data_IF_716675648380
#
_entry.id   IF_716675648380
#
_cell.length_a   1.000
_cell.length_b   1.000
_cell.length_c   1.000
_cell.angle_alpha   90.00
_cell.angle_beta   90.00
_cell.angle_gamma   90.00
#
_symmetry.space_group_name_H-M   'P 1'
#
loop_
_entity.id
_entity.type
_entity.pdbx_description
1 polymer ?
#
# COMPACT_ATOMS: atom_id res chain seq x y z
N UNK A 1 15.57 12.55 -14.92
CA UNK A 1 14.54 13.24 -13.73
C UNK A 1 14.57 12.20 -12.48
N UNK A 2 14.45 11.00 -12.55
CA UNK A 2 14.10 10.05 -11.51
C UNK A 2 15.48 10.54 -10.79
N UNK A 3 16.39 9.94 -11.17
CA UNK A 3 18.13 9.74 -10.49
C UNK A 3 18.61 10.90 -9.93
N UNK A 4 18.20 12.06 -10.20
CA UNK A 4 18.01 13.56 -9.88
C UNK A 4 17.50 14.25 -8.93
N UNK A 5 16.28 13.49 -9.23
CA UNK A 5 15.40 13.30 -7.64
C UNK A 5 15.93 12.80 -6.52
N UNK A 6 16.63 11.72 -7.08
CA UNK A 6 17.12 10.72 -5.81
C UNK A 6 18.11 11.27 -5.04
N UNK A 7 19.37 12.20 -5.61
CA UNK A 7 20.31 12.62 -5.28
C UNK A 7 19.86 13.60 -4.75
N UNK A 8 18.81 14.59 -5.12
CA UNK A 8 18.52 15.55 -4.71
C UNK A 8 17.48 15.26 -3.18
N UNK A 9 17.34 14.11 -2.85
CA UNK A 9 16.15 14.33 -1.53
C UNK A 9 17.30 12.86 -0.49
N UNK A 10 18.63 12.73 -1.52
CA UNK A 10 19.64 11.97 -0.67
C UNK A 10 20.60 12.92 -0.23
N UNK A 11 20.62 14.10 -0.56
CA UNK A 11 21.83 15.16 -0.47
C UNK A 11 21.19 16.27 0.53
N UNK A 12 19.40 16.34 0.74
CA UNK A 12 19.08 17.44 0.87
C UNK A 12 18.67 16.88 2.88
N UNK A 13 18.06 18.08 3.45
CA UNK A 13 16.96 17.87 4.97
C UNK A 13 15.80 18.30 4.46
N UNK A 14 14.42 17.09 4.60
CA UNK A 14 13.65 17.41 3.95
C UNK A 14 12.67 17.84 4.88
N UNK A 15 12.07 18.74 5.26
CA UNK A 15 11.31 19.64 6.63
C UNK A 15 9.89 19.52 6.13
N UNK A 16 9.18 18.55 5.23
CA UNK A 16 7.92 19.07 5.06
C UNK A 16 7.44 17.56 6.11
N UNK A 17 6.79 18.32 7.38
CA UNK A 17 5.87 16.74 8.31
C UNK A 17 5.64 15.73 7.54
N UNK A 18 4.49 15.85 6.89
CA UNK A 18 3.86 14.92 5.63
C UNK A 18 4.70 13.67 4.62
N UNK A 19 6.12 14.03 4.76
CA UNK A 19 7.22 13.38 4.04
C UNK A 19 7.57 12.16 4.72
N UNK A 20 7.85 11.12 4.11
CA UNK A 20 8.15 10.43 4.78
C UNK A 20 9.04 9.15 3.59
N UNK A 21 10.18 8.85 3.92
CA UNK A 21 11.06 8.17 2.84
C UNK A 21 10.28 6.44 2.41
N UNK A 22 9.50 6.15 1.51
CA UNK A 22 8.90 4.28 1.32
C UNK A 22 9.94 3.79 1.36
N UNK A 23 9.89 2.12 1.90
CA UNK A 23 10.58 1.36 1.45
C UNK A 23 10.39 1.06 -0.22
N UNK A 24 12.21 0.57 -0.08
CA UNK A 24 11.83 0.17 -1.69
C UNK A 24 11.18 -1.22 -1.94
N UNK A 25 10.25 -2.06 -1.26
CA UNK A 25 9.41 -3.07 -1.95
C UNK A 25 8.30 -2.54 -1.33
N UNK A 26 7.97 -1.47 -1.29
CA UNK A 26 6.64 -0.87 -1.53
C UNK A 26 6.72 0.12 -2.48
N UNK A 27 7.79 0.86 -2.69
CA UNK A 27 8.37 1.22 -4.24
C UNK A 27 8.08 -0.11 -5.53
N UNK A 28 8.77 -0.79 -5.15
CA UNK A 28 8.40 -2.28 -6.11
C UNK A 28 6.89 -2.23 -6.46
N UNK A 29 6.71 -2.49 -5.35
CA UNK A 29 5.22 -3.20 -5.32
C UNK A 29 4.23 -2.38 -6.06
N UNK A 30 4.44 -0.83 -5.92
CA UNK A 30 3.46 0.19 -6.70
C UNK A 30 3.72 0.83 -8.12
N UNK A 31 5.12 0.32 -8.29
CA UNK A 31 6.20 0.82 -9.65
C UNK A 31 6.00 -0.93 -10.48
N UNK A 32 4.91 -1.89 -10.16
CA UNK A 32 4.85 -3.36 -11.12
C UNK A 32 3.66 -3.24 -11.71
N UNK A 33 2.98 -3.76 -12.27
CA UNK A 33 1.50 -4.43 -12.97
C UNK A 33 0.62 -4.17 -12.18
N UNK A 34 0.52 -4.37 -10.53
CA UNK A 34 -0.45 -4.22 -10.10
C UNK A 34 -0.74 -2.68 -9.90
N UNK A 35 -0.36 -1.74 -10.58
CA UNK A 35 -0.44 -0.31 -10.71
C UNK A 35 -1.57 -0.14 -11.92
N UNK A 36 -1.46 -1.18 -12.38
CA UNK A 36 -2.70 -1.52 -13.72
C UNK A 36 -3.80 -2.14 -13.27
N UNK A 37 -4.34 -2.14 -12.26
CA UNK A 37 -5.46 -2.40 -11.32
C UNK A 37 -6.22 -1.69 -11.21
N UNK A 38 -7.57 -1.68 -11.79
CA UNK A 38 -8.74 -0.96 -11.17
C UNK A 38 -9.84 -1.48 -9.90
N UNK A 39 -9.47 -1.19 -8.76
CA UNK A 39 -10.29 -2.46 -7.80
C UNK A 39 -11.50 -2.28 -6.45
N UNK A 40 -11.92 -0.93 -7.28
CA UNK A 40 -13.20 -0.84 -6.60
C UNK A 40 -14.20 -1.97 -5.66
N UNK A 41 -14.92 -1.44 -5.01
CA UNK A 41 -15.40 -3.14 -3.94
C UNK A 41 -14.53 -3.60 -2.92
N UNK A 42 -14.71 -4.16 -2.60
CA UNK A 42 -13.82 -5.37 -1.53
C UNK A 42 -13.26 -6.79 -1.90
N UNK A 43 -12.80 -6.97 -1.38
CA UNK A 43 -12.37 -8.64 -1.48
C UNK A 43 -13.14 -9.71 -1.72
N UNK A 44 -13.45 -10.20 -3.14
CA UNK A 44 -14.71 -11.31 -2.90
C UNK A 44 -16.10 -10.30 -3.66
N UNK A 45 -15.73 -8.85 -3.25
CA UNK A 45 -17.44 -8.55 -3.54
C UNK A 45 -16.69 -7.25 -4.80
N UNK A 46 -15.77 -7.36 -5.86
CA UNK A 46 -15.95 -6.37 -6.55
C UNK A 46 -16.71 -5.93 -7.71
N UNK A 47 -16.53 -4.64 -8.35
CA UNK A 47 -17.64 -4.79 -9.81
C UNK A 47 -16.85 -4.72 -10.51
N UNK A 48 -15.30 -5.27 -11.04
CA UNK A 48 -14.74 -6.10 -12.09
C UNK A 48 -13.77 -6.64 -11.67
N UNK A 49 -13.53 -7.96 -12.48
CA UNK A 49 -13.01 -9.25 -12.29
C UNK A 49 -11.30 -8.76 -13.01
N UNK A 50 -10.66 -9.75 -12.12
CA UNK A 50 -9.27 -9.65 -12.31
C UNK A 50 -8.53 -9.37 -11.10
N UNK A 51 -9.03 -9.08 -10.02
CA UNK A 51 -8.59 -8.76 -8.57
C UNK A 51 -8.58 -9.81 -7.72
N UNK A 52 -8.20 -10.81 -7.94
CA UNK A 52 -7.68 -12.48 -7.30
C UNK A 52 -6.43 -11.94 -6.35
N UNK A 53 -5.43 -11.70 -6.78
CA UNK A 53 -4.21 -11.31 -6.63
C UNK A 53 -4.14 -9.85 -5.34
N UNK A 54 -4.91 -8.53 -5.77
CA UNK A 54 -5.39 -7.57 -5.17
C UNK A 54 -5.97 -7.90 -3.71
N UNK A 55 -7.21 -8.57 -4.03
CA UNK A 55 -7.86 -8.97 -3.27
C UNK A 55 -6.83 -9.76 -1.94
N UNK A 56 -5.75 -10.35 -2.23
CA UNK A 56 -5.14 -11.22 -1.11
C UNK A 56 -3.72 -10.50 -0.71
N UNK A 57 -3.78 -9.48 -1.33
CA UNK A 57 -3.21 -8.42 -0.68
C UNK A 57 -3.57 -7.47 0.61
N UNK A 58 -5.17 -7.16 -0.19
CA UNK A 58 -6.03 -6.15 0.69
C UNK A 58 -6.11 -7.02 2.02
N UNK A 59 -6.16 -8.12 1.70
CA UNK A 59 -6.89 -8.95 2.97
C UNK A 59 -5.58 -9.35 4.05
N UNK A 60 -4.32 -9.98 3.22
CA UNK A 60 -2.91 -9.34 4.42
C UNK A 60 -2.68 -8.15 5.04
N UNK A 61 -2.99 -6.63 3.98
CA UNK A 61 -2.79 -5.68 4.74
C UNK A 61 -3.80 -5.61 6.08
N UNK A 62 -5.24 -6.32 5.78
CA UNK A 62 -6.19 -5.85 7.28
C UNK A 62 -5.78 -6.82 8.49
N UNK A 63 -5.04 -7.84 7.97
CA UNK A 63 -4.58 -9.14 9.15
C UNK A 63 -3.72 -8.21 9.82
N UNK A 64 -2.88 -8.07 8.88
CA UNK A 64 -1.37 -7.05 9.58
C UNK A 64 -1.78 -5.61 10.52
N UNK A 65 -2.58 -5.16 10.17
CA UNK A 65 -3.44 -3.83 10.94
C UNK A 65 -4.13 -4.32 12.03
N UNK A 66 -4.54 -5.31 11.85
CA UNK A 66 -5.40 -5.56 13.26
C UNK A 66 -4.61 -5.94 14.06
N UNK A 67 -3.54 -6.89 13.57
CA UNK A 67 -2.14 -7.38 14.33
C UNK A 67 -1.16 -6.39 15.19
N UNK A 68 -1.09 -5.24 14.69
CA UNK A 68 -0.16 -4.03 14.87
C UNK A 68 -0.99 -3.83 15.97
N UNK A 69 -2.30 -3.39 15.83
CA UNK A 69 -2.90 -2.43 16.98
C UNK A 69 -3.50 -3.82 18.35
N UNK A 70 -3.17 -4.93 18.15
CA UNK A 70 -3.58 -6.09 18.37
C UNK A 70 -4.91 -6.23 19.24
N UNK A 71 -6.14 -5.86 18.23
CA UNK A 71 -7.36 -5.92 17.67
C UNK A 71 -8.21 -7.23 17.58
N UNK A 72 -8.98 -7.61 17.81
CA UNK A 72 -10.34 -8.92 17.79
C UNK A 72 -10.45 -8.77 16.65
N UNK A 73 -10.47 -9.33 15.55
CA UNK A 73 -11.02 -9.39 14.34
C UNK A 73 -12.50 -9.70 14.11
N UNK A 74 -13.16 -10.51 15.29
CA UNK A 74 -14.59 -9.93 15.37
C UNK A 74 -15.23 -9.56 16.08
N UNK A 75 -14.49 -8.18 15.87
CA UNK A 75 -15.12 -6.68 16.56
C UNK A 75 -14.75 -5.32 15.60
N UNK A 76 -13.52 -5.59 15.40
CA UNK A 76 -12.57 -5.15 14.94
C UNK A 76 -12.52 -4.85 13.25
N UNK A 77 -12.55 -4.33 12.44
CA UNK A 77 -12.26 -4.20 10.85
C UNK A 77 -11.11 -3.12 10.28
N UNK A 78 -9.62 -3.06 9.42
CA UNK A 78 -9.24 -2.10 9.05
C UNK A 78 -9.90 -2.18 7.67
N UNK A 79 -10.05 -0.76 7.51
CA UNK A 79 -10.31 -0.44 5.43
C UNK A 79 -9.12 -0.12 4.99
N UNK A 80 -8.65 -1.36 3.98
CA UNK A 80 -7.39 -0.21 3.08
C UNK A 80 -7.25 -0.05 1.88
#
# INVERSE_FOLDING_TARGET
>A
YIEQEKARQFGGIELIASENFAYTYVIDAIGSCLTNKYSEGYPGARYYGGNEFIDKIEDLCKQRALKVYGADPNVWHANV
#
